data_IF_333237621256
#
_entry.id   IF_333237621256
#
_cell.length_a   1.000
_cell.length_b   1.000
_cell.length_c   1.000
_cell.angle_alpha   90.00
_cell.angle_beta   90.00
_cell.angle_gamma   90.00
#
_symmetry.space_group_name_H-M   'P 1'
#
loop_
_entity.id
_entity.type
_entity.pdbx_description
1 polymer ?
#
# COMPACT_ATOMS: atom_id res chain seq x y z
N UNK A 1 -9.33 24.21 -14.00
CA UNK A 1 -9.13 23.16 -13.65
C UNK A 1 -9.31 23.16 -11.91
N UNK A 2 -9.61 22.83 -11.00
CA UNK A 2 -9.51 23.07 -9.79
C UNK A 2 -9.08 21.95 -9.05
N UNK A 3 -7.84 21.27 -8.52
CA UNK A 3 -7.04 20.47 -7.92
C UNK A 3 -8.09 20.50 -6.55
N UNK A 4 -8.62 19.72 -5.95
CA UNK A 4 -8.76 19.71 -4.88
C UNK A 4 -7.81 18.70 -3.85
N UNK A 5 -6.85 19.57 -3.24
CA UNK A 5 -6.44 18.81 -2.32
C UNK A 5 -4.90 17.66 -2.54
N UNK A 6 -4.88 18.13 -4.37
CA UNK A 6 -3.98 16.90 -4.70
C UNK A 6 -2.27 17.28 -4.01
N UNK A 7 -2.28 16.40 -3.20
CA UNK A 7 -0.85 16.14 -2.40
C UNK A 7 -0.18 15.27 -3.56
N UNK A 8 -0.56 14.39 -4.58
CA UNK A 8 0.17 13.57 -5.11
C UNK A 8 -0.15 13.19 -6.53
N UNK A 9 0.35 13.47 -7.90
CA UNK A 9 -0.07 13.39 -9.03
C UNK A 9 0.89 12.77 -9.55
N UNK A 10 0.17 11.47 -10.92
CA UNK A 10 0.75 10.49 -11.42
C UNK A 10 0.33 11.31 -12.91
N UNK A 11 1.59 11.28 -14.05
CA UNK A 11 0.92 11.80 -15.13
C UNK A 11 1.96 10.19 -16.30
N UNK A 12 1.23 10.32 -17.05
CA UNK A 12 1.63 8.62 -17.71
C UNK A 12 1.21 9.41 -19.28
N UNK A 13 2.56 9.02 -19.85
CA UNK A 13 2.87 9.38 -21.72
C UNK A 13 3.24 8.67 -22.04
N UNK A 14 3.33 7.86 -22.93
CA UNK A 14 3.61 6.74 -24.59
C UNK A 14 4.88 7.76 -25.03
N UNK A 15 5.07 8.93 -25.37
CA UNK A 15 6.61 9.44 -25.80
C UNK A 15 7.25 9.69 -25.06
N UNK A 16 8.83 9.38 -24.71
CA UNK A 16 10.02 9.46 -23.50
C UNK A 16 9.87 11.35 -23.93
N UNK A 17 10.47 11.74 -25.13
CA UNK A 17 10.60 13.18 -25.12
C UNK A 17 9.44 14.34 -24.66
N UNK A 18 7.94 14.21 -24.99
CA UNK A 18 6.87 14.77 -24.54
C UNK A 18 7.34 14.42 -22.63
N UNK A 19 7.42 13.33 -22.08
CA UNK A 19 7.37 13.19 -20.58
C UNK A 19 8.87 13.91 -20.11
N UNK A 20 9.75 14.43 -21.00
CA UNK A 20 10.75 15.17 -20.45
C UNK A 20 9.99 17.07 -21.02
N UNK A 21 9.90 17.04 -21.45
CA UNK A 21 9.14 18.27 -21.66
C UNK A 21 8.23 18.81 -20.75
N UNK A 22 6.86 18.41 -20.49
CA UNK A 22 6.38 18.20 -19.61
C UNK A 22 6.90 17.97 -17.95
N UNK A 23 8.07 17.26 -18.06
CA UNK A 23 8.76 17.30 -16.60
C UNK A 23 9.33 18.81 -16.23
N UNK A 24 9.68 19.26 -17.56
CA UNK A 24 10.60 20.40 -17.68
C UNK A 24 9.33 21.69 -17.23
N UNK A 25 8.09 21.73 -17.94
CA UNK A 25 6.91 22.87 -17.89
C UNK A 25 5.90 22.81 -16.38
N UNK A 26 6.09 21.42 -16.21
CA UNK A 26 5.44 21.23 -14.67
C UNK A 26 5.47 22.80 -13.53
N UNK A 27 7.08 22.64 -13.07
CA UNK A 27 7.17 23.67 -12.21
C UNK A 27 6.90 24.81 -12.20
N UNK A 28 7.62 25.40 -13.55
CA UNK A 28 6.61 26.91 -14.11
C UNK A 28 5.28 27.02 -14.00
N UNK A 29 4.43 25.75 -14.64
CA UNK A 29 3.14 26.18 -14.53
C UNK A 29 2.62 26.09 -13.18
N UNK A 30 3.22 25.21 -12.18
CA UNK A 30 2.62 25.36 -10.83
C UNK A 30 2.82 26.30 -9.92
N UNK A 31 4.02 27.34 -10.54
CA UNK A 31 4.69 28.74 -10.09
C UNK A 31 3.46 29.58 -10.66
N UNK A 32 2.51 29.79 -11.51
CA UNK A 32 1.87 30.71 -12.11
C UNK A 32 0.65 30.75 -11.14
N UNK A 33 0.21 29.76 -10.35
CA UNK A 33 -0.99 29.13 -9.06
C UNK A 33 -0.41 29.22 -7.51
N UNK A 34 1.13 29.79 -7.78
CA UNK A 34 1.35 29.84 -6.52
C UNK A 34 2.08 28.96 -5.90
N UNK A 35 2.17 27.62 -6.46
CA UNK A 35 2.38 26.45 -6.10
C UNK A 35 3.96 25.88 -6.07
N UNK A 36 4.55 25.58 -4.91
CA UNK A 36 6.06 24.74 -5.42
C UNK A 36 6.04 23.46 -5.53
N UNK A 37 6.87 22.69 -6.28
CA UNK A 37 6.78 21.29 -6.34
C UNK A 37 8.66 21.17 -6.09
N UNK A 38 8.22 19.99 -4.89
CA UNK A 38 9.46 19.45 -3.71
C UNK A 38 10.19 18.84 -5.12
N UNK A 39 11.49 18.93 -5.19
CA UNK A 39 12.54 18.43 -6.10
C UNK A 39 12.92 16.62 -5.75
N UNK A 40 12.56 16.46 -4.40
CA UNK A 40 12.79 15.14 -3.49
C UNK A 40 11.80 14.22 -4.05
N UNK A 41 10.22 14.60 -4.38
CA UNK A 41 8.99 13.86 -4.88
C UNK A 41 9.29 13.98 -6.39
N UNK A 42 9.71 14.69 -7.16
CA UNK A 42 9.49 14.23 -8.68
C UNK A 42 10.28 13.67 -9.09
N UNK A 43 10.09 12.67 -9.73
CA UNK A 43 10.80 11.37 -10.58
C UNK A 43 10.21 11.54 -11.84
N UNK A 44 11.33 11.36 -12.71
CA UNK A 44 10.77 10.67 -14.05
C UNK A 44 10.89 9.03 -14.37
N UNK A 45 10.13 7.84 -14.59
CA UNK A 45 10.23 6.56 -14.73
C UNK A 45 10.01 6.07 -16.22
N UNK A 46 10.98 4.98 -16.17
CA UNK A 46 10.62 4.37 -17.57
C UNK A 46 9.60 3.39 -16.83
N UNK A 47 8.10 3.32 -17.57
CA UNK A 47 7.19 2.33 -16.74
C UNK A 47 6.53 1.69 -18.54
N UNK A 48 8.01 1.30 -19.14
CA UNK A 48 7.26 0.47 -20.56
C UNK A 48 7.23 -0.73 -20.51
N UNK A 49 6.04 -1.52 -21.34
CA UNK A 49 5.82 -2.94 -21.56
C UNK A 49 7.23 -3.30 -21.64
N UNK A 50 7.66 -4.45 -20.36
CA UNK A 50 8.96 -5.48 -20.57
C UNK A 50 8.73 -5.93 -21.96
N UNK A 51 10.02 -6.21 -22.82
CA UNK A 51 9.82 -6.81 -24.27
C UNK A 51 11.44 -8.24 -24.46
N UNK A 52 11.83 -8.03 -23.10
CA UNK A 52 12.71 -8.76 -23.23
C UNK A 52 13.60 -8.95 -21.86
N UNK A 53 14.39 -9.99 -21.53
CA UNK A 53 15.26 -10.24 -20.33
C UNK A 53 15.70 -9.60 -19.80
N UNK A 54 16.32 -8.12 -20.59
CA UNK A 54 17.29 -7.33 -20.11
C UNK A 54 16.21 -6.19 -19.22
N UNK A 55 14.99 -5.63 -19.83
CA UNK A 55 14.49 -4.64 -19.54
C UNK A 55 13.87 -4.95 -17.93
N UNK A 56 14.25 -4.17 -17.12
CA UNK A 56 13.45 -4.26 -16.00
C UNK A 56 12.64 -3.16 -15.71
N UNK A 57 11.59 -2.47 -16.02
CA UNK A 57 10.44 -1.40 -15.99
C UNK A 57 10.58 -1.31 -14.44
N UNK A 58 10.45 -0.18 -14.15
CA UNK A 58 10.58 0.19 -12.67
C UNK A 58 8.98 0.58 -12.10
N UNK A 59 8.79 -0.11 -11.03
CA UNK A 59 8.01 0.13 -10.14
C UNK A 59 7.58 0.97 -9.42
N UNK A 60 6.27 1.62 -9.20
CA UNK A 60 6.01 2.98 -8.50
C UNK A 60 4.87 2.50 -7.62
N UNK A 61 5.22 3.92 -6.13
CA UNK A 61 3.69 3.63 -5.61
C UNK A 61 2.73 4.75 -5.81
N UNK A 62 2.14 4.54 -5.38
CA UNK A 62 0.62 5.64 -5.45
C UNK A 62 -0.59 5.05 -5.03
N UNK A 63 -1.54 6.15 -3.98
CA UNK A 63 -1.65 5.78 -3.40
C UNK A 63 -2.13 4.76 -2.77
N UNK A 64 -0.90 4.12 -2.33
CA UNK A 64 -0.44 2.99 -1.05
C UNK A 64 -0.73 2.19 -1.87
N UNK A 65 -0.32 1.92 -2.97
CA UNK A 65 -0.56 0.83 -4.15
C UNK A 65 0.90 0.84 -4.57
N UNK A 66 1.70 -0.48 -4.60
CA UNK A 66 2.73 -0.66 -5.37
C UNK A 66 2.79 -1.00 -7.07
N UNK A 67 2.17 0.07 -7.99
CA UNK A 67 2.09 -0.42 -9.48
C UNK A 67 3.69 -0.97 -9.91
N UNK A 68 3.50 -2.09 -10.84
CA UNK A 68 4.47 -3.17 -11.26
C UNK A 68 4.33 -3.97 -12.35
N UNK A 69 4.75 -3.84 -13.52
CA UNK A 69 5.05 -4.88 -14.62
C UNK A 69 4.85 -6.80 -14.00
N UNK A 70 3.96 -7.33 -14.42
CA UNK A 70 3.55 -8.70 -13.87
C UNK A 70 2.99 -9.70 -15.36
N UNK A 71 3.53 -10.74 -14.75
CA UNK A 71 2.10 -11.77 -15.94
C UNK A 71 1.01 -12.16 -15.52
N UNK A 72 -0.20 -12.08 -16.34
CA UNK A 72 -1.75 -12.27 -16.28
C UNK A 72 -1.53 -13.63 -16.50
N UNK A 73 -2.53 -14.43 -16.02
CA UNK A 73 -2.58 -15.90 -15.87
C UNK A 73 -2.79 -16.48 -17.29
N UNK A 74 -3.17 -16.00 -18.44
CA UNK A 74 -2.77 -15.81 -20.05
C UNK A 74 -1.58 -15.58 -20.22
N UNK A 75 -0.73 -15.31 -19.65
CA UNK A 75 0.73 -15.17 -19.48
C UNK A 75 0.76 -13.65 -20.33
N UNK A 76 0.09 -12.94 -20.92
CA UNK A 76 0.46 -11.85 -21.39
C UNK A 76 0.77 -10.67 -20.04
N UNK A 77 1.63 -9.60 -20.40
CA UNK A 77 2.71 -8.56 -19.73
C UNK A 77 1.09 -7.93 -19.38
N UNK A 78 1.01 -7.35 -18.27
CA UNK A 78 0.04 -6.40 -17.61
C UNK A 78 0.78 -5.84 -16.46
N UNK A 79 -0.19 -4.81 -16.25
CA UNK A 79 0.30 -3.92 -14.52
C UNK A 79 -0.61 -4.47 -13.71
N UNK A 80 0.09 -4.95 -12.88
CA UNK A 80 -0.48 -5.22 -11.76
C UNK A 80 -0.11 -4.53 -10.07
N UNK A 81 -1.07 -4.32 -9.40
CA UNK A 81 -0.58 -3.69 -8.45
C UNK A 81 -0.95 -4.95 -6.90
N UNK A 82 -0.20 -3.93 -5.86
CA UNK A 82 -0.03 -5.02 -4.43
C UNK A 82 0.12 -3.71 -3.50
N UNK A 83 -0.50 -3.90 -2.27
CA UNK A 83 -0.28 -3.06 -1.65
C UNK A 83 1.38 -2.91 -1.19
N UNK A 84 1.26 -1.40 -0.99
CA UNK A 84 2.64 -0.67 -0.60
C UNK A 84 3.17 -1.56 0.38
N UNK A 85 4.54 -2.15 0.60
CA UNK A 85 5.11 -2.72 1.36
C UNK A 85 5.09 -2.05 2.88
N UNK A 86 5.32 -0.54 2.75
CA UNK A 86 4.84 0.62 3.43
C UNK A 86 4.07 0.21 4.32
N UNK A 87 3.15 0.60 3.44
CA UNK A 87 1.43 0.31 4.00
C UNK A 87 1.18 -0.58 4.66
N UNK A 88 1.43 -2.22 3.81
CA UNK A 88 1.41 -3.40 4.34
C UNK A 88 1.50 -3.00 6.12
N UNK A 89 3.47 -2.63 6.05
CA UNK A 89 3.81 -2.84 7.66
C UNK A 89 3.12 -2.14 8.63
N UNK A 90 2.93 -0.90 8.18
CA UNK A 90 1.79 -0.15 9.43
C UNK A 90 0.95 -0.21 9.37
N UNK A 91 0.48 -1.23 8.54
CA UNK A 91 -1.12 -1.73 8.65
C UNK A 91 -0.74 -3.15 10.13
N UNK A 92 0.17 -3.86 9.60
CA UNK A 92 0.49 -5.10 10.50
C UNK A 92 0.64 -4.38 11.67
N UNK A 93 1.76 -3.26 11.84
CA UNK A 93 1.92 -2.54 13.27
C UNK A 93 1.10 -1.98 14.14
N UNK A 94 0.23 -1.42 13.03
CA UNK A 94 -1.46 -0.62 13.86
C UNK A 94 -1.99 -2.23 14.59
N UNK A 95 -2.46 -3.79 14.36
CA UNK A 95 -2.87 -4.28 14.62
C UNK A 95 -2.25 -5.12 15.44
N UNK A 96 -0.61 -5.23 15.81
CA UNK A 96 -0.23 -5.91 16.60
C UNK A 96 -0.33 -4.85 17.64
N UNK A 97 -0.45 -3.31 18.11
CA UNK A 97 -0.36 -2.56 19.20
C UNK A 97 -1.89 -2.32 19.20
N UNK A 98 -2.79 -2.23 18.96
CA UNK A 98 -4.04 -2.68 18.81
C UNK A 98 -4.59 -3.98 20.13
N UNK A 99 -3.89 -5.39 19.75
CA UNK A 99 -4.28 -6.94 20.33
C UNK A 99 -3.21 -6.61 21.43
N UNK A 100 -2.13 -5.06 21.85
CA UNK A 100 -1.27 -5.50 22.49
C UNK A 100 -2.26 -4.09 24.08
N UNK A 101 -2.58 -3.47 23.12
CA UNK A 101 -3.31 -2.46 24.30
C UNK A 101 -5.26 -3.14 25.27
N UNK A 102 -5.63 -3.94 24.02
CA UNK A 102 -7.17 -4.50 24.52
C UNK A 102 -6.94 -5.65 24.58
N UNK A 103 -5.50 -6.27 25.88
CA UNK A 103 -5.46 -8.01 25.80
C UNK A 103 -6.66 -8.43 27.19
N UNK A 104 -6.97 -6.97 28.11
CA UNK A 104 -7.90 -7.93 28.91
C UNK A 104 -9.65 -7.44 28.38
N UNK A 105 -9.74 -7.25 27.20
CA UNK A 105 -11.32 -7.24 26.70
C UNK A 105 -11.95 -8.75 26.72
N UNK A 106 -12.92 -9.03 26.71
CA UNK A 106 -13.30 -10.54 26.39
C UNK A 106 -13.04 -11.19 25.19
N UNK A 107 -12.94 -12.29 24.96
CA UNK A 107 -12.30 -12.42 23.69
C UNK A 107 -13.03 -12.27 22.44
N UNK A 108 -14.04 -12.85 22.43
CA UNK A 108 -15.84 -12.63 21.53
C UNK A 108 -15.36 -11.04 21.09
N UNK A 109 -15.19 -9.95 22.13
CA UNK A 109 -15.27 -8.74 21.40
C UNK A 109 -14.01 -8.42 20.70
N UNK A 110 -12.72 -8.97 21.44
CA UNK A 110 -11.58 -8.92 20.52
C UNK A 110 -11.13 -9.45 19.32
N UNK A 111 -12.39 -10.68 18.94
CA UNK A 111 -11.80 -11.14 17.35
C UNK A 111 -12.99 -10.27 16.65
N UNK A 112 -14.38 -9.81 16.97
CA UNK A 112 -15.44 -9.32 16.25
C UNK A 112 -14.69 -7.65 16.04
N UNK A 113 -13.89 -7.21 17.08
CA UNK A 113 -13.31 -5.88 16.62
C UNK A 113 -12.24 -5.98 15.49
N UNK A 114 -11.35 -7.19 15.81
CA UNK A 114 -10.50 -7.81 14.45
C UNK A 114 -10.91 -7.93 13.52
N UNK A 115 -11.74 -8.61 13.68
CA UNK A 115 -12.77 -9.10 12.16
C UNK A 115 -13.42 -7.56 11.14
N UNK A 116 -13.85 -6.35 11.68
CA UNK A 116 -14.20 -5.44 11.37
C UNK A 116 -12.56 -4.55 10.54
N UNK A 117 -11.32 -4.61 11.76
CA UNK A 117 -10.22 -3.93 10.92
C UNK A 117 -9.60 -4.86 9.79
N UNK A 118 -9.76 -5.82 9.52
CA UNK A 118 -9.76 -7.00 8.46
C UNK A 118 -10.36 -6.54 7.42
N UNK A 119 -12.10 -6.90 7.58
CA UNK A 119 -12.90 -6.06 6.65
C UNK A 119 -12.49 -4.48 6.36
N UNK A 120 -12.46 -3.77 6.93
CA UNK A 120 -11.82 -1.93 6.53
C UNK A 120 -10.41 -2.03 5.55
N UNK A 121 -9.69 -2.57 5.83
CA UNK A 121 -8.65 -3.33 4.95
C UNK A 121 -8.77 -3.93 3.82
N UNK A 122 -9.50 -4.92 3.82
CA UNK A 122 -9.76 -5.30 2.55
C UNK A 122 -10.67 -4.53 1.36
N UNK A 123 -11.27 -3.94 1.96
CA UNK A 123 -12.31 -2.78 1.20
C UNK A 123 -11.76 -1.87 0.56
N UNK A 124 -10.64 -1.75 0.58
CA UNK A 124 -9.73 -0.79 0.18
C UNK A 124 -8.88 -1.43 -0.74
N UNK A 125 -7.61 -2.67 -0.14
CA UNK A 125 -6.99 -3.02 -0.73
C UNK A 125 -7.55 -4.58 -1.41
N UNK A 126 -8.75 -4.69 -1.53
CA UNK A 126 -9.16 -6.11 -2.21
C UNK A 126 -9.36 -5.87 -3.31
N UNK A 127 -8.19 -5.89 -4.52
CA UNK A 127 -8.24 -5.25 -5.80
C UNK A 127 -7.73 -6.50 -6.81
N UNK A 128 -7.76 -7.05 -7.47
CA UNK A 128 -7.12 -8.25 -8.23
C UNK A 128 -5.58 -8.23 -8.76
N UNK A 129 -5.11 -9.41 -8.23
CA UNK A 129 -3.45 -9.39 -8.12
C UNK A 129 -2.86 -9.24 -6.88
N UNK A 130 -3.79 -8.38 -5.67
CA UNK A 130 -3.42 -8.43 -4.63
C UNK A 130 -3.41 -9.44 -3.14
N UNK A 131 -4.11 -10.42 -3.76
CA UNK A 131 -4.53 -11.56 -2.74
C UNK A 131 -3.48 -12.36 -1.47
N UNK A 132 -1.92 -12.31 -2.73
CA UNK A 132 -0.99 -12.33 -1.89
C UNK A 132 -0.50 -11.62 0.00
N UNK A 133 -0.87 -10.52 -0.40
CA UNK A 133 -0.78 -9.02 0.78
C UNK A 133 -1.72 -9.58 1.70
N UNK A 134 -2.97 -9.59 1.13
CA UNK A 134 -4.53 -9.62 2.17
C UNK A 134 -4.18 -10.93 2.87
N UNK A 135 -3.88 -12.13 2.40
CA UNK A 135 -3.15 -13.47 2.69
C UNK A 135 -2.88 -12.83 4.04
N UNK A 136 -1.36 -12.31 3.75
CA UNK A 136 -0.05 -11.99 4.21
C UNK A 136 -0.79 -10.92 5.99
N UNK A 137 -1.70 -9.91 5.29
CA UNK A 137 -2.38 -9.72 6.56
C UNK A 137 -3.32 -10.30 7.29
N UNK A 138 -3.81 -11.05 7.08
CA UNK A 138 -5.14 -11.61 7.74
C UNK A 138 -4.06 -12.90 8.46
N UNK A 139 -3.07 -13.56 8.41
CA UNK A 139 -2.26 -14.46 9.35
C UNK A 139 -1.41 -13.84 10.24
N UNK A 140 -1.42 -12.33 9.76
CA UNK A 140 -0.02 -11.54 11.29
C UNK A 140 -1.00 -11.06 11.81
N UNK A 141 -2.61 -10.80 11.57
CA UNK A 141 -3.22 -10.23 12.24
C UNK A 141 -3.94 -11.23 13.19
N UNK A 142 -4.21 -12.45 12.57
CA UNK A 142 -4.99 -14.04 13.96
C UNK A 142 -3.66 -14.16 14.42
N UNK A 143 -1.95 -14.16 14.17
CA UNK A 143 -0.71 -14.65 15.22
C UNK A 143 -1.04 -13.55 15.78
N UNK A 144 -0.78 -11.87 15.65
CA UNK A 144 -0.95 -10.97 16.91
C UNK A 144 -1.78 -11.23 18.12
N UNK A 145 -2.72 -11.65 18.09
CA UNK A 145 -4.06 -11.92 18.39
C UNK A 145 -3.68 -13.45 19.33
N UNK A 146 -3.37 -14.14 18.87
CA UNK A 146 -3.03 -15.57 19.57
C UNK A 146 -1.90 -14.91 20.36
N UNK A 147 -0.70 -14.70 19.79
CA UNK A 147 0.68 -14.08 20.64
C UNK A 147 0.19 -13.58 22.18
N UNK A 148 -0.79 -12.72 22.16
CA UNK A 148 -0.99 -11.68 23.00
C UNK A 148 -1.99 -12.14 23.48
N UNK A 149 -3.32 -12.50 23.12
CA UNK A 149 -4.01 -13.10 23.75
C UNK A 149 -3.54 -14.53 25.31
N UNK A 150 -3.03 -15.52 24.63
CA UNK A 150 -2.39 -16.19 25.13
C UNK A 150 -1.13 -15.67 26.18
N UNK A 151 -0.63 -14.98 26.37
CA UNK A 151 0.32 -14.54 27.07
C UNK A 151 -0.41 -13.56 28.19
N UNK A 152 -2.07 -13.07 28.01
CA UNK A 152 -2.19 -12.80 29.10
C UNK A 152 -3.30 -13.73 29.65
N UNK A 153 -3.90 -14.80 29.25
CA UNK A 153 -4.39 -15.69 29.81
C UNK A 153 -3.49 -16.84 30.48
N UNK A 154 -2.44 -16.58 30.69
CA UNK A 154 -0.97 -17.40 31.38
C UNK A 154 -0.37 -16.74 32.26
N UNK A 155 -0.26 -15.08 32.19
CA UNK A 155 -0.46 -14.16 33.30
C UNK A 155 -1.08 -14.25 34.33
N UNK A 156 -2.86 -14.27 34.18
CA UNK A 156 -4.05 -14.49 35.19
C UNK A 156 -3.88 -15.45 35.99
N UNK A 157 -3.53 -16.69 35.00
CA UNK A 157 -3.66 -17.71 35.89
C UNK A 157 -2.78 -17.99 36.87
N UNK A 158 -1.09 -17.51 37.06
CA UNK A 158 0.22 -17.11 37.87
C UNK A 158 -0.68 -16.51 39.23
N UNK A 159 -2.13 -15.45 38.73
CA UNK A 159 -1.93 -14.54 39.95
C UNK A 159 -3.33 -14.90 40.99
N UNK A 160 -3.60 -15.86 40.15
CA UNK A 160 -4.71 -16.59 41.60
C UNK A 160 -4.09 -17.89 42.14
#
# INVERSE_FOLDING_TARGET
MRFPRATHLVIVLEDRDDARRVYQVLPKRFGRYGLELQEAKKRLLNFSRPTGQGDKPEGFEFLGFTHYWGRSCKGNRVVKRKTSGKKLRKAIKRVYLWCRANRHMPVEEQWAALCRKLHGHYGYYGITGNIRSLKGFCCQAIRAHFEKVGLYIGQERQRE
#
